data_IF_161110288085
#
_entry.id   IF_161110288085
#
_cell.length_a   1.000
_cell.length_b   1.000
_cell.length_c   1.000
_cell.angle_alpha   90.00
_cell.angle_beta   90.00
_cell.angle_gamma   90.00
#
_symmetry.space_group_name_H-M   'P 1'
#
loop_
_entity.id
_entity.type
_entity.pdbx_description
1 polymer ?
#
# COMPACT_ATOMS: atom_id res chain seq x y z
N UNK A 1 -1.54 -13.68 9.08
CA UNK A 1 -2.43 -12.87 8.97
C UNK A 1 -3.64 -12.31 9.66
N UNK A 2 -3.90 -12.22 10.82
CA UNK A 2 -5.53 -12.50 11.45
C UNK A 2 -6.70 -11.40 10.65
N UNK A 3 -7.71 -11.04 11.01
CA UNK A 3 -8.60 -10.52 10.71
C UNK A 3 -9.02 -9.12 11.88
N UNK A 4 -8.13 -9.13 12.76
CA UNK A 4 -7.79 -7.24 13.64
C UNK A 4 -6.63 -6.67 12.57
N UNK A 5 -5.57 -7.61 12.10
CA UNK A 5 -4.58 -7.01 11.52
C UNK A 5 -5.32 -6.24 10.04
N UNK A 6 -6.45 -7.45 9.62
CA UNK A 6 -6.49 -6.49 8.09
C UNK A 6 -7.70 -5.59 8.38
N UNK A 7 -8.44 -5.76 9.45
CA UNK A 7 -9.13 -4.72 9.36
C UNK A 7 -8.41 -3.40 9.51
N UNK A 8 -7.58 -3.09 10.87
CA UNK A 8 -6.59 -1.94 11.17
C UNK A 8 -5.77 -1.47 10.38
N UNK A 9 -4.98 -2.60 9.20
CA UNK A 9 -4.81 -2.54 8.16
C UNK A 9 -5.93 -1.42 6.69
N UNK A 10 -6.70 -1.98 6.55
CA UNK A 10 -7.93 -1.47 6.04
C UNK A 10 -8.38 0.14 6.19
N UNK A 11 -8.56 0.47 8.06
CA UNK A 11 -8.78 1.68 8.26
C UNK A 11 -7.74 2.54 8.23
N UNK A 12 -6.43 2.08 7.55
CA UNK A 12 -5.26 3.04 7.61
C UNK A 12 -4.81 3.17 5.77
N UNK A 13 -5.83 2.29 4.79
CA UNK A 13 -5.20 1.77 3.96
C UNK A 13 -5.74 3.04 3.10
N UNK A 14 -5.64 3.77 1.35
CA UNK A 14 -6.42 4.52 0.73
C UNK A 14 -6.72 3.63 -0.49
N UNK A 15 -5.81 2.42 -0.78
CA UNK A 15 -6.58 1.60 -1.40
C UNK A 15 -5.78 0.33 -1.44
N UNK A 16 -6.58 -0.73 -1.84
CA UNK A 16 -5.95 -2.52 -1.73
C UNK A 16 -5.91 -2.96 -2.96
N UNK A 17 -4.61 -3.42 -3.23
CA UNK A 17 -4.49 -4.40 -4.82
C UNK A 17 -4.43 -5.57 -4.80
N UNK A 18 -5.42 -6.64 -5.18
CA UNK A 18 -5.53 -7.74 -4.83
C UNK A 18 -4.88 -8.38 -6.33
N UNK A 19 -3.94 -9.48 -6.58
CA UNK A 19 -3.21 -10.16 -7.59
C UNK A 19 -3.78 -12.18 -7.54
N UNK A 20 -4.81 -12.24 -8.88
CA UNK A 20 -4.68 -13.43 -9.05
C UNK A 20 -5.17 -13.60 -10.07
N UNK A 21 -3.80 -15.25 -10.46
CA UNK A 21 -3.70 -15.61 -11.76
C UNK A 21 -3.62 -14.52 -12.57
N UNK A 22 -2.85 -13.52 -11.84
CA UNK A 22 -1.97 -12.51 -12.95
C UNK A 22 -3.06 -11.49 -13.24
N UNK A 23 -4.24 -11.23 -12.63
CA UNK A 23 -5.39 -10.39 -12.62
C UNK A 23 -5.40 -9.31 -11.71
N UNK A 24 -4.89 -7.98 -11.70
CA UNK A 24 -5.10 -7.19 -10.69
C UNK A 24 -6.79 -6.43 -10.36
N UNK A 25 -6.99 -6.72 -9.37
CA UNK A 25 -8.14 -6.10 -8.63
C UNK A 25 -8.01 -4.99 -7.60
N UNK A 26 -8.32 -3.71 -7.50
CA UNK A 26 -8.31 -2.39 -6.81
C UNK A 26 -9.47 -2.18 -5.96
N UNK A 27 -9.41 -1.63 -5.01
CA UNK A 27 -10.60 -1.51 -4.20
C UNK A 27 -9.76 -0.18 -3.31
N UNK A 28 -10.48 0.62 -3.67
CA UNK A 28 -10.45 2.20 -3.24
C UNK A 28 -11.20 2.29 -2.05
N UNK A 29 -10.48 3.02 -0.47
CA UNK A 29 -10.71 2.86 0.73
C UNK A 29 -10.77 4.57 0.96
N UNK A 30 -10.37 5.42 0.57
CA UNK A 30 -10.18 6.58 0.92
C UNK A 30 -9.38 7.36 0.16
N UNK A 31 -9.75 8.50 -0.75
CA UNK A 31 -9.08 9.30 -1.53
C UNK A 31 -7.72 10.03 -1.00
N UNK A 32 -6.39 9.27 -1.51
CA UNK A 32 -5.16 9.80 -1.30
C UNK A 32 -5.01 11.32 -1.87
N UNK A 33 -3.92 11.93 -1.11
CA UNK A 33 -4.12 13.42 -1.40
C UNK A 33 -3.48 13.37 -2.76
N UNK A 34 -3.95 14.13 -3.33
CA UNK A 34 -3.91 14.76 -4.81
C UNK A 34 -4.18 13.15 -5.68
N UNK A 35 -3.38 13.15 -6.40
CA UNK A 35 -3.72 11.70 -7.98
C UNK A 35 -2.27 10.54 -7.17
N UNK A 36 -1.59 10.99 -6.52
CA UNK A 36 -0.83 9.97 -5.35
C UNK A 36 -1.00 8.62 -5.96
N UNK A 37 -2.43 8.07 -5.36
CA UNK A 37 -2.70 6.59 -5.35
C UNK A 37 -2.98 5.96 -7.15
N UNK A 38 -3.16 6.72 -7.59
CA UNK A 38 -3.84 6.50 -8.89
C UNK A 38 -2.07 6.57 -9.74
N UNK A 39 -1.19 7.44 -9.21
CA UNK A 39 0.17 7.47 -9.93
C UNK A 39 0.94 5.96 -9.77
N UNK A 40 0.72 5.54 -8.10
CA UNK A 40 1.56 4.54 -7.71
C UNK A 40 0.84 2.79 -8.12
N UNK A 41 -0.90 3.17 -8.76
CA UNK A 41 -1.30 1.84 -9.05
C UNK A 41 -1.17 1.83 -10.75
N UNK A 42 -0.86 3.00 -11.11
CA UNK A 42 -0.20 2.99 -12.81
C UNK A 42 1.00 2.58 -12.92
N UNK A 43 2.03 2.79 -11.97
CA UNK A 43 3.17 2.31 -11.75
C UNK A 43 3.28 0.73 -11.78
N UNK A 44 2.90 0.32 -10.76
CA UNK A 44 2.41 -1.15 -10.97
C UNK A 44 2.23 -1.96 -11.85
N UNK A 45 0.77 -1.02 -12.42
CA UNK A 45 0.19 -2.01 -13.75
C UNK A 45 1.06 -2.71 -14.80
N UNK A 46 1.84 -2.02 -15.56
CA UNK A 46 2.91 -2.51 -16.35
C UNK A 46 3.72 -3.33 -15.47
N UNK A 47 3.80 -3.52 -14.36
CA UNK A 47 5.05 -4.38 -14.32
C UNK A 47 4.33 -6.12 -14.15
N UNK A 48 2.31 -6.08 -13.85
CA UNK A 48 2.12 -7.35 -13.77
C UNK A 48 2.41 -8.05 -14.77
N UNK A 49 2.29 -7.59 -16.28
CA UNK A 49 2.49 -8.78 -17.69
C UNK A 49 3.85 -8.72 -18.02
N UNK A 50 4.57 -8.16 -17.43
CA UNK A 50 5.62 -8.14 -17.36
C UNK A 50 6.65 -9.65 -16.92
N UNK A 51 6.29 -10.00 -15.88
CA UNK A 51 6.64 -10.81 -14.78
C UNK A 51 5.24 -12.12 -14.91
N UNK A 52 4.85 -13.17 -16.10
CA UNK A 52 4.40 -13.33 -16.17
C UNK A 52 4.52 -15.38 -15.55
N UNK A 53 3.75 -15.81 -14.92
CA UNK A 53 3.95 -17.27 -14.09
C UNK A 53 4.95 -16.93 -13.05
N UNK A 54 5.41 -15.47 -12.73
CA UNK A 54 6.86 -15.51 -11.69
C UNK A 54 5.68 -14.26 -10.34
N UNK A 55 4.98 -14.20 -10.74
CA UNK A 55 3.97 -13.24 -9.57
C UNK A 55 3.54 -14.17 -9.06
N UNK A 56 3.19 -14.71 -7.91
CA UNK A 56 2.29 -15.18 -6.95
C UNK A 56 0.86 -14.44 -6.45
N UNK A 57 -0.27 -15.29 -6.26
CA UNK A 57 -1.25 -14.79 -5.67
C UNK A 57 -0.58 -13.05 -4.73
N UNK A 58 -1.45 -12.39 -4.84
CA UNK A 58 -0.94 -10.77 -3.94
C UNK A 58 -2.40 -10.55 -3.45
N UNK A 59 -1.84 -9.91 -2.32
CA UNK A 59 -2.99 -8.69 -1.23
C UNK A 59 -2.30 -7.90 -0.96
N UNK A 60 -2.35 -7.03 -1.41
CA UNK A 60 -1.69 -5.93 -0.62
C UNK A 60 -2.20 -4.25 -0.32
N UNK A 61 -1.99 -3.83 0.63
CA UNK A 61 -2.75 -2.28 1.22
C UNK A 61 -1.99 -1.20 1.14
N UNK A 62 -2.13 -0.22 0.76
CA UNK A 62 -1.27 1.12 0.29
C UNK A 62 -1.76 2.01 1.49
N UNK A 63 -0.72 2.61 1.91
CA UNK A 63 -1.42 4.16 2.20
C UNK A 63 -0.21 5.16 1.64
N UNK A 64 -1.07 6.29 0.91
CA UNK A 64 -0.30 7.40 0.11
C UNK A 64 0.23 8.76 0.93
N UNK A 65 0.16 8.48 2.39
CA UNK A 65 0.84 9.81 3.23
C UNK A 65 2.15 9.61 3.26
N UNK A 66 2.31 10.73 3.92
CA UNK A 66 3.90 10.85 4.07
C UNK A 66 4.06 11.14 5.53
N UNK A 67 3.07 11.08 6.82
CA UNK A 67 3.19 10.95 8.01
C UNK A 67 2.93 9.86 8.60
N UNK A 68 3.85 9.56 9.52
CA UNK A 68 4.47 8.24 10.25
C UNK A 68 3.02 7.66 10.76
N UNK A 69 2.35 6.30 10.85
CA UNK A 69 1.21 5.94 11.54
C UNK A 69 1.47 4.19 12.21
N UNK A 70 2.30 3.61 11.80
CA UNK A 70 2.06 2.27 12.68
C UNK A 70 3.50 2.28 13.19
N UNK A 71 3.84 2.75 14.61
CA UNK A 71 4.60 3.43 15.54
C UNK A 71 5.26 1.68 16.49
N UNK A 72 6.35 1.21 16.25
CA UNK A 72 6.50 0.39 17.12
C UNK A 72 6.11 0.06 18.38
N UNK A 73 5.94 1.54 19.29
CA UNK A 73 5.78 1.30 20.76
C UNK A 73 4.04 0.68 20.56
N UNK A 74 3.19 1.30 19.55
CA UNK A 74 1.73 0.73 19.22
C UNK A 74 1.59 -0.41 20.01
N UNK A 75 2.34 -1.65 18.95
CA UNK A 75 2.49 -2.59 18.79
C UNK A 75 3.32 -3.68 19.16
N UNK A 76 4.19 -3.40 19.82
CA UNK A 76 5.12 -3.92 20.65
C UNK A 76 4.71 -4.02 21.85
N UNK A 77 4.60 -5.61 22.38
CA UNK A 77 4.67 -6.01 23.49
C UNK A 77 3.77 -7.51 23.46
N UNK A 78 3.55 -8.18 24.88
CA UNK A 78 2.90 -9.56 24.92
C UNK A 78 1.62 -9.10 24.70
N UNK A 79 0.98 -8.25 24.92
CA UNK A 79 -0.67 -7.55 24.66
C UNK A 79 -0.69 -6.77 24.22
N UNK A 80 0.29 -6.40 23.03
CA UNK A 80 -0.36 -5.46 21.84
C UNK A 80 -1.00 -6.33 21.09
N UNK A 81 -1.98 -6.05 19.83
CA UNK A 81 -2.30 -5.83 18.88
C UNK A 81 -0.58 -6.32 17.74
N UNK A 82 -0.88 -7.70 16.57
CA UNK A 82 0.49 -7.76 15.84
C UNK A 82 0.19 -6.14 14.89
N UNK A 83 1.95 -5.83 14.09
CA UNK A 83 1.22 -4.70 13.43
C UNK A 83 0.74 -4.87 11.90
N UNK A 84 -0.25 -4.09 11.49
CA UNK A 84 -1.00 -3.48 10.16
C UNK A 84 0.14 -3.96 9.17
N UNK A 85 0.04 -5.14 8.05
CA UNK A 85 0.47 -5.35 7.05
C UNK A 85 0.58 -3.72 5.98
N UNK A 86 1.07 -3.29 5.90
CA UNK A 86 0.51 -1.83 5.40
C UNK A 86 1.99 -1.39 4.20
N UNK A 87 1.72 -0.77 3.30
CA UNK A 87 2.66 -0.53 2.27
C UNK A 87 2.46 0.95 2.12
N UNK A 88 4.07 1.76 2.53
CA UNK A 88 3.74 3.11 2.62
C UNK A 88 5.26 3.97 1.59
N UNK A 89 5.16 5.24 1.22
CA UNK A 89 5.90 6.13 0.78
C UNK A 89 7.20 6.32 2.09
N UNK A 90 7.24 6.31 2.75
CA UNK A 90 7.91 6.61 4.11
C UNK A 90 7.60 5.34 5.41
N UNK A 91 8.93 5.29 5.95
CA UNK A 91 9.15 5.00 7.31
C UNK A 91 10.63 5.38 7.93
N UNK A 92 10.53 5.15 9.01
CA UNK A 92 11.45 5.18 10.18
C UNK A 92 12.11 3.92 10.85
N UNK A 93 12.99 3.83 11.62
CA UNK A 93 13.48 3.33 12.38
C UNK A 93 12.17 3.50 13.80
N UNK A 94 11.36 3.49 13.94
CA UNK A 94 10.17 3.56 14.78
C UNK A 94 8.95 3.46 14.30
N UNK A 95 8.92 3.19 13.29
CA UNK A 95 8.11 2.62 12.35
C UNK A 95 8.06 1.16 12.18
N UNK A 96 6.63 0.16 12.03
CA UNK A 96 6.70 -1.02 11.53
C UNK A 96 5.86 -1.09 9.92
N UNK A 97 6.45 0.42 8.97
CA UNK A 97 6.09 0.60 7.85
C UNK A 97 6.62 -0.57 6.59
N UNK A 98 6.39 -1.28 6.00
CA UNK A 98 6.85 -1.43 4.50
C UNK A 98 6.81 -0.71 3.58
N UNK A 99 8.15 -0.40 3.51
CA UNK A 99 8.39 0.78 2.46
C UNK A 99 8.10 0.42 1.14
N UNK A 100 7.66 1.13 0.20
CA UNK A 100 7.46 0.78 -1.20
C UNK A 100 7.52 2.41 -1.79
N UNK A 101 8.35 2.39 -3.04
CA UNK A 101 8.46 3.04 -4.55
C UNK A 101 7.45 4.42 -3.96
N UNK A 102 7.33 5.67 -3.97
CA UNK A 102 6.07 6.51 -4.09
C UNK A 102 5.67 7.03 -5.02
N UNK A 103 4.67 7.41 -5.01
CA UNK A 103 4.27 8.39 -6.48
C UNK A 103 5.27 8.77 -7.31
N UNK A 104 6.35 9.78 -6.75
CA UNK A 104 7.60 10.21 -7.46
C UNK A 104 8.21 9.76 -8.30
N UNK A 105 8.89 8.10 -7.90
CA UNK A 105 9.79 6.89 -8.38
C UNK A 105 8.85 7.06 -9.90
N UNK A 106 7.67 6.69 -10.36
CA UNK A 106 7.34 6.15 -11.43
C UNK A 106 7.53 7.60 -12.61
N UNK A 107 7.92 8.45 -12.49
CA UNK A 107 8.22 9.73 -13.13
C UNK A 107 6.93 10.28 -13.76
N UNK A 108 5.88 9.96 -13.25
CA UNK A 108 4.04 10.34 -13.86
C UNK A 108 4.28 11.63 -13.33
N UNK A 109 3.49 12.62 -13.95
CA UNK A 109 2.95 14.06 -14.11
C UNK A 109 1.33 13.74 -13.22
N UNK A 110 1.61 14.00 -11.86
CA UNK A 110 0.46 13.99 -11.42
C UNK A 110 -0.53 14.60 -11.74
N UNK A 111 -1.12 15.33 -12.91
CA UNK A 111 -1.85 16.41 -13.24
C UNK A 111 -2.55 15.38 -14.59
N UNK A 112 -2.11 14.18 -14.71
CA UNK A 112 -2.80 13.40 -15.71
C UNK A 112 -4.04 12.78 -15.42
N UNK A 113 -4.11 12.77 -14.15
CA UNK A 113 -4.92 12.21 -12.69
C UNK A 113 -6.40 13.54 -12.91
N UNK A 114 -6.24 14.56 -12.65
CA UNK A 114 -6.88 15.57 -12.43
C UNK A 114 -7.60 16.10 -13.65
N UNK A 115 -8.38 15.23 -13.88
CA UNK A 115 -9.77 15.51 -15.06
C UNK A 115 -11.39 15.15 -14.08
#
# INVERSE_FOLDING_TARGET
>A
MTMSMLEEAQNKAHFRLVVVEGKAYVETYEKAYQSRGNVTLWGIVPLLPNYPGKLPDLDLMFSCNDRLEIYQKDYSGPDKPPPPPLFRYSGDDATWDIVFPDWSFWGLKEDIFNK
#
